data_IF_736319007511
#
_entry.id   IF_736319007511
#
_cell.length_a   1.000
_cell.length_b   1.000
_cell.length_c   1.000
_cell.angle_alpha   90.00
_cell.angle_beta   90.00
_cell.angle_gamma   90.00
#
_symmetry.space_group_name_H-M   'P 1'
#
loop_
_entity.id
_entity.type
_entity.pdbx_description
1 polymer ?
#
# COMPACT_ATOMS: atom_id res chain seq x y z
N UNK A 1 -36.04 -55.89 -55.35
CA UNK A 1 -36.46 -55.58 -56.51
C UNK A 1 -37.80 -54.64 -56.26
N UNK A 2 -37.49 -53.51 -56.98
CA UNK A 2 -38.99 -52.67 -57.14
C UNK A 2 -40.25 -53.57 -56.90
N UNK A 3 -41.52 -52.68 -56.36
CA UNK A 3 -41.74 -51.94 -55.80
C UNK A 3 -43.75 -51.63 -56.06
N UNK A 4 -43.93 -50.21 -55.48
CA UNK A 4 -45.53 -50.12 -55.34
C UNK A 4 -46.27 -50.58 -54.51
N UNK A 5 -47.67 -49.83 -53.95
CA UNK A 5 -48.16 -48.15 -54.16
C UNK A 5 -48.97 -48.51 -53.26
N UNK A 6 -49.03 -47.10 -53.04
CA UNK A 6 -50.65 -46.14 -52.01
C UNK A 6 -51.41 -46.01 -51.46
N UNK A 7 -51.57 -45.27 -50.50
CA UNK A 7 -52.75 -45.09 -49.97
C UNK A 7 -53.17 -45.64 -48.31
N UNK A 8 -53.01 -44.59 -47.31
CA UNK A 8 -54.02 -44.12 -46.25
C UNK A 8 -53.84 -42.61 -45.66
N UNK A 9 -54.33 -42.03 -46.44
CA UNK A 9 -55.15 -40.52 -45.40
C UNK A 9 -55.02 -40.81 -43.63
N UNK A 10 -54.79 -39.59 -43.66
CA UNK A 10 -55.82 -38.29 -42.43
C UNK A 10 -55.62 -38.89 -41.15
N UNK A 11 -54.85 -38.46 -39.84
CA UNK A 11 -55.39 -37.22 -38.90
C UNK A 11 -54.21 -36.94 -38.06
N UNK A 12 -53.84 -35.64 -38.17
CA UNK A 12 -53.42 -34.43 -37.26
C UNK A 12 -53.14 -35.27 -35.72
N UNK A 13 -51.92 -34.87 -35.16
CA UNK A 13 -51.95 -34.46 -34.08
C UNK A 13 -50.34 -33.66 -34.22
N UNK A 14 -51.31 -32.01 -33.67
CA UNK A 14 -50.67 -31.12 -32.87
C UNK A 14 -49.88 -31.34 -31.37
N UNK A 15 -48.96 -30.87 -30.84
CA UNK A 15 -48.26 -29.72 -30.67
C UNK A 15 -47.07 -29.81 -30.38
N UNK A 16 -45.49 -29.34 -30.39
CA UNK A 16 -44.81 -29.87 -29.27
C UNK A 16 -43.23 -28.99 -29.98
N UNK A 17 -43.30 -28.16 -30.50
CA UNK A 17 -41.56 -27.64 -30.61
C UNK A 17 -41.31 -26.62 -29.74
N UNK A 18 -41.07 -27.14 -28.28
CA UNK A 18 -40.62 -25.96 -27.71
C UNK A 18 -39.05 -25.19 -28.21
N UNK A 19 -39.82 -23.98 -28.31
CA UNK A 19 -38.93 -23.02 -28.52
C UNK A 19 -37.77 -22.64 -27.75
N UNK A 20 -36.96 -22.90 -27.37
CA UNK A 20 -35.91 -22.94 -26.30
C UNK A 20 -35.50 -21.47 -26.80
N UNK A 21 -36.10 -19.93 -26.13
CA UNK A 21 -35.81 -18.75 -26.31
C UNK A 21 -34.48 -18.59 -25.49
N UNK A 22 -32.93 -18.76 -26.29
CA UNK A 22 -31.76 -18.26 -25.59
C UNK A 22 -31.96 -17.09 -25.06
N UNK A 23 -32.40 -16.73 -23.50
CA UNK A 23 -32.26 -15.50 -23.15
C UNK A 23 -30.24 -15.35 -23.00
N UNK A 24 -29.94 -14.34 -24.19
CA UNK A 24 -28.27 -14.27 -23.96
C UNK A 24 -28.33 -12.86 -23.00
N UNK A 25 -28.58 -12.99 -21.46
CA UNK A 25 -28.09 -12.18 -20.81
C UNK A 25 -26.38 -11.63 -21.21
N UNK A 26 -26.52 -10.33 -22.27
CA UNK A 26 -25.52 -10.19 -22.24
C UNK A 26 -25.18 -9.19 -20.82
N UNK A 27 -24.10 -9.79 -19.78
CA UNK A 27 -23.57 -9.25 -18.78
C UNK A 27 -23.09 -7.96 -19.68
N UNK A 28 -23.67 -6.28 -19.46
CA UNK A 28 -23.15 -5.34 -20.05
C UNK A 28 -21.58 -5.08 -18.64
N UNK A 29 -20.48 -5.66 -19.67
CA UNK A 29 -19.03 -5.08 -18.49
C UNK A 29 -19.17 -3.72 -18.57
N UNK A 30 -19.66 -2.90 -17.21
CA UNK A 30 -19.61 -1.14 -17.44
C UNK A 30 -18.40 -1.18 -17.06
N UNK A 31 -17.73 -0.37 -17.51
CA UNK A 31 -15.85 0.29 -17.98
C UNK A 31 -16.94 1.03 -16.31
N UNK A 32 -15.34 1.16 -15.77
CA UNK A 32 -15.39 1.14 -14.14
C UNK A 32 -15.61 3.16 -14.55
N UNK A 33 -15.78 4.10 -14.01
CA UNK A 33 -16.17 5.60 -14.14
C UNK A 33 -15.15 6.03 -14.07
N UNK A 34 -15.09 7.88 -14.20
CA UNK A 34 -13.71 8.33 -14.77
C UNK A 34 -13.61 8.63 -12.73
N UNK A 35 -12.65 9.10 -12.42
CA UNK A 35 -12.36 9.25 -10.68
C UNK A 35 -13.43 11.05 -10.26
N UNK A 36 -13.43 11.65 -11.44
CA UNK A 36 -14.15 13.58 -11.36
C UNK A 36 -15.60 13.20 -11.46
N UNK A 37 -16.07 11.71 -12.00
CA UNK A 37 -17.65 11.54 -12.11
C UNK A 37 -18.14 11.34 -10.47
N UNK A 38 -17.28 9.86 -9.73
CA UNK A 38 -17.31 9.76 -8.51
C UNK A 38 -17.07 10.92 -7.29
N UNK A 39 -15.82 11.74 -7.66
CA UNK A 39 -15.49 13.16 -6.88
C UNK A 39 -16.81 14.36 -6.92
N UNK A 40 -17.45 13.90 -7.48
CA UNK A 40 -18.81 14.78 -7.54
C UNK A 40 -19.42 15.05 -6.31
N UNK A 41 -19.24 16.40 -5.97
CA UNK A 41 -19.85 17.24 -4.45
C UNK A 41 -19.07 16.69 -3.20
N UNK A 42 -17.84 15.75 -4.05
CA UNK A 42 -16.87 15.92 -2.50
C UNK A 42 -16.43 17.42 -2.21
N UNK A 43 -16.27 17.61 -1.17
CA UNK A 43 -15.35 18.38 -0.67
C UNK A 43 -13.98 18.26 0.18
N UNK A 44 -12.79 18.17 -0.40
CA UNK A 44 -11.50 17.93 0.10
C UNK A 44 -10.80 18.82 0.83
N UNK A 45 -9.96 18.83 2.07
CA UNK A 45 -9.48 19.56 2.79
C UNK A 45 -8.13 19.60 2.83
N UNK A 46 -7.56 20.56 1.59
CA UNK A 46 -6.04 20.66 1.17
C UNK A 46 -5.22 20.57 2.51
N UNK A 47 -5.41 20.61 3.55
CA UNK A 47 -4.56 21.03 4.69
C UNK A 47 -4.85 19.51 5.33
N UNK A 48 -5.19 18.29 4.88
CA UNK A 48 -4.89 16.84 5.75
C UNK A 48 -5.24 16.03 4.66
N UNK A 49 -4.06 16.36 3.76
CA UNK A 49 -3.62 15.23 2.45
C UNK A 49 -2.71 14.18 3.23
N UNK A 50 -2.70 12.83 3.29
CA UNK A 50 -1.60 12.13 3.69
C UNK A 50 -1.38 11.33 3.27
N UNK A 51 -0.42 10.09 2.79
CA UNK A 51 -0.34 9.19 1.94
C UNK A 51 0.38 8.12 2.81
N UNK A 52 0.33 6.63 2.72
CA UNK A 52 1.15 5.80 3.29
C UNK A 52 1.25 4.51 2.56
N UNK A 53 2.47 3.49 2.92
CA UNK A 53 2.38 2.37 1.40
C UNK A 53 3.40 1.07 2.52
N UNK A 54 3.08 0.07 1.37
CA UNK A 54 3.76 -1.48 1.91
C UNK A 54 4.85 -1.40 0.91
N UNK A 55 5.90 -1.74 1.17
CA UNK A 55 6.79 -2.71 -0.07
C UNK A 55 7.75 -1.88 -0.57
N UNK A 56 7.22 -1.81 -2.01
CA UNK A 56 7.44 -0.83 -3.27
C UNK A 56 6.37 0.12 -3.16
N UNK A 57 5.05 -0.04 -2.55
CA UNK A 57 4.17 1.00 -1.88
C UNK A 57 4.67 1.98 -1.31
N UNK A 58 5.49 1.57 -0.05
CA UNK A 58 6.15 2.20 1.08
C UNK A 58 7.39 2.99 0.31
N UNK A 59 7.98 2.55 -0.24
CA UNK A 59 9.11 3.27 -1.48
C UNK A 59 8.16 4.31 -1.92
N UNK A 60 6.90 4.03 -2.48
CA UNK A 60 6.40 5.14 -3.26
C UNK A 60 5.88 6.20 -2.76
N UNK A 61 5.43 5.80 -0.96
CA UNK A 61 4.52 6.86 -0.20
C UNK A 61 5.70 7.93 0.04
N UNK A 62 7.18 7.10 0.14
CA UNK A 62 8.08 7.94 0.86
C UNK A 62 8.69 9.14 -0.57
N UNK A 63 8.47 8.48 -1.44
CA UNK A 63 8.98 9.36 -2.47
C UNK A 63 8.11 10.16 -2.82
N UNK A 64 6.83 10.11 -2.87
CA UNK A 64 5.43 11.14 -3.24
C UNK A 64 5.16 11.85 -2.01
N UNK A 65 5.68 11.26 -0.69
CA UNK A 65 5.97 12.35 0.78
C UNK A 65 7.37 13.74 -0.04
N UNK A 66 8.18 13.22 -0.08
CA UNK A 66 9.16 14.17 -0.35
C UNK A 66 8.89 15.07 -1.59
N UNK A 67 8.53 14.17 -3.06
CA UNK A 67 8.01 15.50 -3.69
C UNK A 67 7.17 16.26 -3.73
N UNK A 68 5.99 16.13 -2.53
CA UNK A 68 4.73 17.28 -2.42
C UNK A 68 4.57 17.67 -1.03
N UNK A 69 5.47 17.54 -0.48
CA UNK A 69 5.38 17.61 1.18
C UNK A 69 4.89 19.13 2.05
N UNK A 70 5.09 20.08 0.28
CA UNK A 70 4.40 20.97 0.75
C UNK A 70 2.37 21.23 1.01
N UNK A 71 1.97 19.87 0.25
CA UNK A 71 0.51 19.60 0.46
C UNK A 71 0.34 18.14 1.34
N UNK A 72 1.44 17.42 1.94
CA UNK A 72 0.90 16.31 2.56
C UNK A 72 1.63 16.31 3.69
N UNK A 73 0.69 16.30 4.48
CA UNK A 73 0.91 16.29 6.26
C UNK A 73 1.64 14.98 6.83
N UNK A 74 1.84 14.27 6.71
CA UNK A 74 2.41 13.00 7.15
C UNK A 74 2.72 11.96 6.27
N UNK A 75 2.99 11.16 6.45
CA UNK A 75 3.53 9.51 5.70
C UNK A 75 3.25 8.58 6.68
N UNK A 76 2.86 7.35 6.37
CA UNK A 76 2.96 5.48 6.89
C UNK A 76 4.12 4.72 6.21
N UNK A 77 4.94 4.61 6.94
CA UNK A 77 6.29 3.57 5.97
C UNK A 77 6.22 2.79 6.75
N UNK A 78 5.48 1.31 5.83
CA UNK A 78 5.53 -0.10 6.00
C UNK A 78 6.76 -0.99 5.26
N UNK A 79 7.47 -1.41 5.67
CA UNK A 79 8.98 -2.41 5.21
C UNK A 79 9.16 -1.36 3.47
N UNK A 80 9.24 -0.08 3.63
CA UNK A 80 9.75 0.31 2.58
C UNK A 80 11.19 0.90 2.52
N UNK A 81 11.17 1.91 2.34
CA UNK A 81 12.92 2.31 2.40
C UNK A 81 13.14 4.11 2.13
N UNK A 82 14.60 4.05 2.14
CA UNK A 82 15.11 5.73 1.91
C UNK A 82 15.05 6.28 0.37
N UNK A 83 14.78 7.65 0.51
CA UNK A 83 14.28 7.75 -1.05
C UNK A 83 15.16 7.90 -1.84
N UNK A 84 15.26 7.34 -3.19
CA UNK A 84 16.44 7.10 -4.25
C UNK A 84 17.55 5.89 -3.73
N UNK A 85 17.01 5.06 -2.81
CA UNK A 85 17.53 3.87 -2.66
C UNK A 85 17.86 3.27 -3.64
N UNK A 86 17.63 2.79 -5.04
CA UNK A 86 17.96 2.14 -6.00
C UNK A 86 18.70 2.65 -6.99
N UNK A 87 19.09 4.23 -6.84
CA UNK A 87 19.28 4.91 -7.80
C UNK A 87 19.73 4.33 -9.37
N UNK A 88 18.35 4.38 -9.69
CA UNK A 88 18.28 4.44 -11.30
C UNK A 88 18.41 2.95 -11.03
N UNK A 89 18.28 1.88 -10.59
CA UNK A 89 19.00 0.56 -11.13
C UNK A 89 18.70 -0.48 -10.09
N UNK A 90 17.80 -1.24 -10.75
CA UNK A 90 17.44 -3.02 -10.09
C UNK A 90 18.05 -3.74 -9.30
N UNK A 91 19.79 -3.87 -10.41
CA UNK A 91 20.62 -4.32 -9.38
C UNK A 91 20.23 -4.10 -7.83
N UNK A 92 20.34 -3.05 -7.65
CA UNK A 92 21.07 -2.04 -6.57
C UNK A 92 18.91 -2.02 -5.38
N UNK A 93 17.95 -1.90 -5.95
CA UNK A 93 16.91 -2.35 -5.77
C UNK A 93 16.79 -3.58 -5.11
N UNK A 94 17.21 -4.51 -5.80
CA UNK A 94 16.96 -6.10 -5.06
C UNK A 94 17.87 -6.68 -4.56
N UNK A 95 19.16 -5.62 -4.06
CA UNK A 95 20.36 -6.37 -3.34
C UNK A 95 20.67 -5.14 -2.03
N UNK A 96 20.60 -4.10 -1.99
CA UNK A 96 20.79 -2.78 -1.11
C UNK A 96 19.40 -2.49 -0.50
N UNK A 97 18.55 -2.67 -1.12
CA UNK A 97 17.16 -2.17 -0.85
C UNK A 97 15.80 -2.93 -0.46
N UNK A 98 15.99 -3.92 -0.85
CA UNK A 98 15.18 -5.33 -0.46
C UNK A 98 16.56 -6.55 -1.33
N UNK A 99 15.89 -7.81 -0.32
CA UNK A 99 16.36 -9.07 -0.95
C UNK A 99 16.09 -10.05 -1.81
N UNK A 100 15.10 -9.72 -2.71
CA UNK A 100 14.77 -10.75 -3.86
C UNK A 100 15.30 -11.49 -4.31
N UNK A 101 16.55 -10.90 -4.90
CA UNK A 101 17.58 -11.67 -5.46
C UNK A 101 18.15 -12.89 -4.68
N UNK A 102 18.03 -12.97 -3.66
CA UNK A 102 18.72 -13.34 -2.10
C UNK A 102 17.65 -14.51 -2.29
N UNK A 103 16.74 -14.25 -2.09
CA UNK A 103 15.40 -15.07 -1.92
C UNK A 103 15.37 -15.99 -3.20
N UNK A 104 14.98 -15.01 -4.03
CA UNK A 104 15.00 -16.04 -5.00
C UNK A 104 15.67 -17.07 -5.53
N UNK A 105 17.05 -16.80 -5.25
CA UNK A 105 18.14 -17.73 -5.24
C UNK A 105 18.36 -18.99 -4.20
N UNK A 106 18.11 -18.61 -2.68
CA UNK A 106 17.62 -19.28 -1.89
C UNK A 106 16.31 -20.29 -2.53
N UNK A 107 15.54 -19.95 -3.08
CA UNK A 107 13.87 -20.91 -3.39
C UNK A 107 14.50 -21.48 -4.68
N UNK A 108 15.31 -20.85 -5.66
CA UNK A 108 15.86 -22.41 -6.10
C UNK A 108 17.03 -23.23 -5.88
N UNK A 109 17.29 -23.39 -4.80
CA UNK A 109 18.02 -24.15 -3.87
C UNK A 109 19.46 -24.42 -4.18
N UNK A 110 20.06 -23.13 -4.34
CA UNK A 110 21.51 -22.95 -4.92
C UNK A 110 22.07 -22.84 -3.65
N UNK A 111 23.67 -22.51 -3.15
CA UNK A 111 24.27 -22.31 -2.16
C UNK A 111 24.11 -21.39 -1.18
N UNK A 112 23.69 -21.38 -0.17
CA UNK A 112 22.76 -20.28 1.02
C UNK A 112 24.47 -19.29 0.83
N UNK A 113 25.95 -19.60 1.23
CA UNK A 113 27.09 -18.50 0.98
C UNK A 113 27.55 -17.63 -0.40
N UNK A 114 26.32 -18.42 -1.87
CA UNK A 114 26.61 -17.53 -2.85
C UNK A 114 25.21 -16.52 -2.81
N UNK A 115 23.78 -17.29 -2.31
CA UNK A 115 22.75 -16.30 -2.10
C UNK A 115 23.20 -15.16 -1.22
N UNK A 116 23.35 -15.58 0.16
CA UNK A 116 24.33 -14.66 1.24
C UNK A 116 24.77 -13.36 0.53
N UNK A 117 25.68 -13.35 -0.74
CA UNK A 117 27.02 -12.64 -1.23
C UNK A 117 25.92 -11.52 -1.61
N UNK A 118 24.44 -11.36 -2.31
CA UNK A 118 23.92 -10.38 -2.68
C UNK A 118 22.88 -9.92 -2.44
N UNK A 119 23.10 -10.14 -0.79
CA UNK A 119 22.53 -9.11 0.29
C UNK A 119 23.52 -8.12 0.99
N UNK A 120 23.60 -7.02 0.28
CA UNK A 120 23.58 -5.46 0.62
C UNK A 120 23.55 -4.46 0.77
N UNK A 121 22.07 -5.40 1.65
CA UNK A 121 21.57 -3.87 2.51
C UNK A 121 22.50 -3.34 3.70
N UNK A 122 22.34 -2.17 4.29
CA UNK A 122 22.94 -1.58 5.61
C UNK A 122 22.36 -2.55 6.58
N UNK A 123 23.57 -2.84 7.06
CA UNK A 123 23.15 -3.67 8.76
C UNK A 123 24.32 -2.96 9.67
N UNK A 124 25.39 -2.59 9.53
CA UNK A 124 26.17 -1.86 10.79
C UNK A 124 25.45 -0.08 10.43
N UNK A 125 25.38 -0.07 11.95
CA UNK A 125 25.24 1.62 12.29
C UNK A 125 25.82 3.05 10.93
N UNK A 126 27.09 2.50 10.78
CA UNK A 126 27.93 3.43 9.93
C UNK A 126 27.20 3.47 8.50
N UNK A 127 27.51 2.30 7.82
CA UNK A 127 26.88 1.79 6.61
C UNK A 127 25.14 2.28 6.01
N UNK A 128 24.69 2.74 7.64
CA UNK A 128 22.46 2.95 7.69
C UNK A 128 23.12 4.25 7.45
N UNK A 129 24.17 5.37 8.33
CA UNK A 129 24.12 6.68 8.68
C UNK A 129 24.77 7.14 7.04
N UNK A 130 25.89 6.27 6.49
CA UNK A 130 26.01 7.25 4.81
C UNK A 130 25.03 7.01 3.92
N UNK A 131 24.10 5.80 4.18
CA UNK A 131 23.21 5.45 2.84
C UNK A 131 21.96 6.74 3.43
N UNK A 132 21.90 6.68 4.51
CA UNK A 132 21.10 8.21 5.40
C UNK A 132 21.32 9.35 4.41
N UNK A 133 22.99 9.88 4.79
CA UNK A 133 23.42 11.00 3.91
C UNK A 133 23.06 10.70 2.43
N UNK A 134 23.63 9.59 1.73
CA UNK A 134 22.93 9.40 0.09
C UNK A 134 21.98 9.79 -0.21
N UNK A 135 20.81 9.44 0.66
CA UNK A 135 19.83 9.65 0.29
C UNK A 135 19.00 11.31 0.32
N UNK A 136 19.44 11.69 1.71
CA UNK A 136 19.26 12.94 1.50
C UNK A 136 19.85 13.79 0.65
N UNK A 137 21.54 13.42 0.65
CA UNK A 137 21.94 14.40 -0.44
C UNK A 137 21.49 14.60 -2.04
N UNK A 138 20.74 13.40 -2.20
CA UNK A 138 20.23 13.30 -3.36
C UNK A 138 18.76 14.43 -3.26
N UNK A 139 17.85 13.91 -2.13
CA UNK A 139 17.16 14.70 -2.45
C UNK A 139 17.28 16.34 -2.26
N UNK A 140 18.31 16.84 -1.39
CA UNK A 140 18.86 18.59 -1.48
C UNK A 140 19.22 18.99 -3.18
N UNK A 141 20.00 17.78 -3.60
CA UNK A 141 20.13 18.10 -5.10
C UNK A 141 18.94 18.52 -5.87
N UNK A 142 17.48 17.02 -5.47
CA UNK A 142 16.20 17.73 -6.53
C UNK A 142 15.09 19.14 -5.98
N UNK A 143 15.38 19.36 -4.73
CA UNK A 143 15.47 20.84 -3.99
C UNK A 143 15.65 21.72 -4.73
N UNK A 144 16.69 22.28 -4.81
CA UNK A 144 17.71 22.86 -5.49
C UNK A 144 17.29 23.25 -7.45
N UNK A 145 17.08 21.77 -8.01
CA UNK A 145 16.77 21.66 -8.86
C UNK A 145 15.35 22.13 -9.29
N UNK A 146 14.12 22.59 -8.12
CA UNK A 146 12.57 22.89 -8.00
C UNK A 146 11.84 21.61 -8.30
N UNK A 147 12.58 20.04 -8.36
CA UNK A 147 12.13 19.19 -9.01
C UNK A 147 10.89 18.20 -7.75
N UNK A 148 11.27 18.91 -6.25
CA UNK A 148 10.22 18.13 -5.63
C UNK A 148 10.13 19.34 -4.27
N UNK A 149 9.29 19.30 -3.60
CA UNK A 149 9.03 20.02 -2.53
C UNK A 149 10.44 20.56 -1.35
N UNK A 150 9.78 22.00 -0.96
CA UNK A 150 11.39 22.41 -0.18
C UNK A 150 11.33 21.34 1.23
N UNK A 151 12.09 20.82 1.66
CA UNK A 151 12.60 20.01 2.82
C UNK A 151 12.30 20.35 3.96
N UNK A 152 12.26 21.28 4.23
CA UNK A 152 11.90 22.20 5.40
C UNK A 152 10.87 21.74 5.56
N UNK A 153 9.81 21.37 4.75
CA UNK A 153 8.36 21.18 5.55
C UNK A 153 7.77 20.16 5.81
N UNK A 154 9.09 18.62 5.87
CA UNK A 154 9.46 17.82 6.66
C UNK A 154 9.02 17.83 8.21
N UNK A 155 9.89 18.95 8.67
CA UNK A 155 9.96 18.78 10.08
C UNK A 155 8.73 19.06 10.66
N UNK A 156 7.51 19.49 10.52
CA UNK A 156 6.22 19.22 10.53
C UNK A 156 5.27 18.72 10.45
N UNK A 157 5.89 17.35 9.82
CA UNK A 157 4.79 15.95 8.97
C UNK A 157 5.08 14.97 9.91
N UNK A 158 3.64 14.27 10.16
CA UNK A 158 3.52 13.14 11.14
C UNK A 158 4.16 11.96 10.51
N UNK A 159 5.15 10.94 10.91
CA UNK A 159 5.58 10.29 10.65
C UNK A 159 5.64 8.92 11.48
N UNK A 160 4.94 8.00 10.48
CA UNK A 160 4.90 6.40 11.12
C UNK A 160 5.48 5.53 10.72
N UNK A 161 6.58 5.09 11.19
CA UNK A 161 7.77 3.95 10.16
C UNK A 161 6.81 2.45 10.81
N UNK A 162 6.90 1.38 10.12
CA UNK A 162 6.89 0.09 10.42
C UNK A 162 8.26 -0.62 10.00
N UNK A 163 8.23 -1.93 10.62
CA UNK A 163 9.23 -2.80 10.33
C UNK A 163 9.23 -4.24 11.01
N UNK A 164 8.45 -5.63 10.21
CA UNK A 164 8.50 -6.63 10.97
C UNK A 164 9.64 -7.39 11.48
N UNK A 165 9.91 -7.49 12.63
CA UNK A 165 11.34 -8.30 13.18
C UNK A 165 11.31 -9.35 12.49
N UNK A 166 10.90 -10.00 11.67
CA UNK A 166 11.39 -11.46 10.83
C UNK A 166 10.75 -11.14 9.46
N UNK A 167 10.81 -9.28 8.98
CA UNK A 167 11.02 -9.01 7.72
C UNK A 167 12.40 -9.73 7.02
N UNK A 168 12.38 -10.92 5.95
CA UNK A 168 13.40 -11.28 5.33
C UNK A 168 13.29 -10.50 3.67
N UNK A 169 12.30 -9.48 3.43
CA UNK A 169 12.18 -8.73 2.20
C UNK A 169 12.71 -7.84 2.04
N UNK A 170 12.07 -6.39 2.72
CA UNK A 170 13.35 -5.39 3.10
C UNK A 170 13.57 -5.67 4.74
N UNK A 171 15.03 -5.58 4.55
CA UNK A 171 15.91 -5.63 5.87
C UNK A 171 15.65 -4.51 6.56
N UNK A 172 16.20 -4.73 8.47
CA UNK A 172 15.19 -3.48 8.99
C UNK A 172 16.55 -2.54 9.21
N UNK A 173 17.91 -2.86 8.17
CA UNK A 173 18.72 -1.46 8.26
C UNK A 173 18.02 -0.72 6.87
N UNK A 174 17.63 -1.06 6.23
CA UNK A 174 17.32 -0.30 5.07
C UNK A 174 15.37 0.99 5.81
N UNK A 175 15.30 0.49 6.69
CA UNK A 175 14.10 0.86 7.58
C UNK A 175 14.92 2.00 8.66
N UNK A 176 15.80 1.64 8.63
CA UNK A 176 16.68 2.35 9.98
C UNK A 176 17.46 3.51 8.55
N UNK A 177 18.19 3.08 7.82
CA UNK A 177 17.98 4.37 7.00
C UNK A 177 17.29 5.21 6.79
N UNK A 178 15.67 4.50 6.63
CA UNK A 178 15.01 5.69 6.41
C UNK A 178 14.41 6.42 7.69
N UNK A 179 14.36 6.07 9.06
CA UNK A 179 14.41 6.77 10.18
C UNK A 179 15.45 7.69 10.63
N UNK A 180 16.67 7.92 9.97
CA UNK A 180 17.59 8.94 10.05
C UNK A 180 17.33 9.44 8.76
N UNK A 181 16.86 8.86 7.90
CA UNK A 181 16.15 10.24 6.56
C UNK A 181 15.19 11.57 7.33
N UNK A 182 14.64 11.13 8.11
CA UNK A 182 13.38 12.11 8.89
C UNK A 182 14.13 12.37 9.73
N UNK A 183 14.38 11.73 10.69
CA UNK A 183 14.96 11.82 12.15
C UNK A 183 16.00 12.82 12.37
N UNK A 184 17.18 12.74 11.69
CA UNK A 184 18.53 12.87 11.80
C UNK A 184 18.31 14.91 11.32
N UNK A 185 18.95 15.49 12.68
CA UNK A 185 18.69 17.16 12.46
C UNK A 185 19.26 17.56 11.33
N UNK A 186 20.22 17.38 10.47
CA UNK A 186 21.03 17.54 9.77
C UNK A 186 20.34 17.34 8.27
N UNK A 187 19.11 16.47 8.60
CA UNK A 187 18.62 16.04 7.34
C UNK A 187 17.19 16.29 7.25
N UNK A 188 15.97 15.46 7.71
CA UNK A 188 14.55 15.76 7.65
C UNK A 188 14.29 16.70 8.83
N UNK A 189 15.31 16.73 9.89
CA UNK A 189 14.69 17.18 11.39
C UNK A 189 13.39 17.07 11.50
N UNK A 190 12.24 15.77 11.45
CA UNK A 190 10.80 16.10 11.81
C UNK A 190 11.03 15.95 13.21
N UNK A 191 10.24 16.89 14.06
CA UNK A 191 10.15 17.36 15.27
C UNK A 191 9.88 16.16 16.21
N UNK A 192 10.47 16.12 17.11
CA UNK A 192 10.41 15.03 18.26
C UNK A 192 8.86 15.13 18.96
N UNK A 193 8.44 13.75 18.40
CA UNK A 193 7.10 13.24 18.78
C UNK A 193 6.17 13.38 17.71
N UNK A 194 6.96 13.84 16.24
CA UNK A 194 5.87 13.55 14.95
C UNK A 194 6.51 12.00 14.39
N UNK A 195 7.19 11.48 14.71
CA UNK A 195 8.27 10.74 14.65
C UNK A 195 7.88 9.26 15.57
N UNK A 196 7.65 7.96 14.76
CA UNK A 196 6.92 6.46 15.50
C UNK A 196 7.53 5.64 14.54
N UNK A 197 8.42 4.83 15.00
CA UNK A 197 9.24 3.61 14.55
C UNK A 197 9.03 2.38 15.35
N UNK A 198 7.65 1.58 15.32
CA UNK A 198 7.99 0.02 15.31
C UNK A 198 8.36 -0.53 14.78
N UNK A 199 10.04 -1.47 14.78
CA UNK A 199 10.60 -2.19 14.41
C UNK A 199 10.76 -3.63 15.29
N UNK A 200 9.65 -3.82 16.22
CA UNK A 200 9.95 -5.26 17.15
C UNK A 200 8.70 -5.97 17.10
N UNK A 201 7.59 -5.54 16.51
CA UNK A 201 6.68 -6.21 16.34
C UNK A 201 7.00 -7.77 15.47
N UNK A 202 6.64 -8.83 15.92
CA UNK A 202 6.39 -10.30 15.61
C UNK A 202 5.69 -10.39 14.18
N UNK A 203 6.33 -9.65 13.22
CA UNK A 203 5.95 -10.28 11.82
C UNK A 203 6.57 -10.38 10.55
N UNK A 204 6.40 -10.48 9.67
CA UNK A 204 7.29 -11.02 8.40
C UNK A 204 6.99 -9.53 7.89
N UNK A 205 7.26 -10.10 6.65
CA UNK A 205 6.38 -8.92 5.25
C UNK A 205 5.55 -9.05 5.49
N UNK A 206 4.76 -8.40 5.46
CA UNK A 206 3.29 -8.03 6.07
C UNK A 206 2.42 -7.42 5.79
N UNK A 207 1.65 -6.06 5.62
CA UNK A 207 -0.13 -5.47 6.09
C UNK A 207 -0.33 -6.21 7.16
N UNK A 208 -0.03 -5.65 8.42
CA UNK A 208 -0.44 -6.77 9.96
C UNK A 208 -1.67 -5.89 9.96
N UNK A 209 -2.62 -6.27 10.36
CA UNK A 209 -3.99 -6.10 10.72
C UNK A 209 -4.24 -7.18 12.02
N UNK A 210 -5.36 -6.93 12.83
CA UNK A 210 -5.94 -7.46 14.05
C UNK A 210 -7.41 -8.35 13.00
N UNK A 211 -8.00 -8.92 13.98
CA UNK A 211 -9.03 -9.84 13.53
C UNK A 211 -10.49 -9.38 13.16
N UNK A 212 -10.39 -7.70 13.43
CA UNK A 212 -11.76 -6.41 12.91
C UNK A 212 -12.04 -7.18 11.67
N UNK A 213 -13.22 -7.15 11.43
CA UNK A 213 -14.41 -7.12 10.59
C UNK A 213 -14.01 -8.80 9.48
N UNK A 214 -12.86 -9.44 9.88
CA UNK A 214 -12.09 -10.28 9.27
C UNK A 214 -12.91 -10.97 7.74
N UNK A 215 -12.46 -11.19 6.92
CA UNK A 215 -13.32 -11.53 5.46
C UNK A 215 -13.13 -12.61 5.75
N UNK A 216 -14.46 -13.29 5.53
CA UNK A 216 -14.56 -15.35 5.48
C UNK A 216 -13.87 -15.64 4.24
N UNK A 217 -13.43 -17.04 4.65
CA UNK A 217 -11.89 -17.55 3.21
C UNK A 217 -10.93 -16.91 4.19
N UNK A 218 -9.59 -17.51 2.90
CA UNK A 218 -8.58 -17.20 3.35
C UNK A 218 -7.84 -16.33 2.29
N UNK A 219 -8.80 -15.11 2.30
CA UNK A 219 -8.22 -13.58 1.49
C UNK A 219 -7.35 -13.25 2.65
N UNK A 220 -6.88 -12.68 4.34
CA UNK A 220 -6.22 -12.58 4.23
C UNK A 220 -5.30 -13.61 5.23
N UNK A 221 -4.00 -13.70 5.24
CA UNK A 221 -3.64 -14.43 6.25
C UNK A 221 -3.60 -14.69 7.76
N UNK A 222 -2.73 -15.59 7.93
CA UNK A 222 -2.49 -15.72 9.34
C UNK A 222 -1.05 -15.13 9.40
N UNK A 223 -0.41 -14.36 10.66
CA UNK A 223 0.69 -14.06 11.14
C UNK A 223 1.63 -15.64 11.22
N UNK A 224 1.84 -15.71 9.96
CA UNK A 224 3.04 -17.10 11.00
C UNK A 224 4.28 -16.58 10.54
N UNK A 225 5.28 -16.92 11.97
CA UNK A 225 6.27 -17.16 12.41
C UNK A 225 7.36 -17.95 12.46
N UNK A 226 8.94 -17.88 11.87
CA UNK A 226 9.69 -18.76 12.25
C UNK A 226 9.43 -19.58 13.48
N UNK A 227 9.78 -20.79 13.39
CA UNK A 227 10.11 -21.63 12.12
C UNK A 227 9.29 -22.17 11.26
N UNK A 228 7.98 -21.82 11.24
CA UNK A 228 6.68 -21.97 9.83
C UNK A 228 7.76 -21.37 8.76
N UNK A 229 7.10 -22.22 7.89
CA UNK A 229 7.90 -21.65 6.25
C UNK A 229 6.79 -20.09 6.18
N UNK A 230 7.22 -19.21 5.52
CA UNK A 230 6.38 -18.34 4.83
C UNK A 230 5.24 -18.75 3.52
N UNK A 231 3.91 -18.62 4.08
CA UNK A 231 3.23 -18.95 2.81
C UNK A 231 3.67 -18.95 1.60
N UNK A 232 3.55 -19.32 0.16
CA UNK A 232 4.04 -19.77 -1.10
C UNK A 232 3.30 -18.38 -1.36
N UNK A 233 4.17 -17.35 -2.11
CA UNK A 233 3.92 -16.38 -2.75
C UNK A 233 2.82 -15.96 -3.64
N UNK A 234 2.37 -17.28 -4.63
CA UNK A 234 1.02 -17.19 -5.25
C UNK A 234 -0.29 -17.53 -4.00
N UNK A 235 -0.13 -18.01 -2.84
CA UNK A 235 -1.42 -17.52 -2.15
C UNK A 235 -0.85 -16.50 -1.30
N UNK A 236 -0.38 -16.01 -0.83
CA UNK A 236 0.19 -14.69 -0.19
C UNK A 236 -0.05 -13.60 -0.26
N UNK A 237 -1.08 -12.79 0.03
CA UNK A 237 -1.63 -11.90 0.01
C UNK A 237 -1.00 -10.47 0.87
N UNK A 238 0.03 -10.75 1.47
CA UNK A 238 0.93 -9.62 2.03
C UNK A 238 0.18 -9.07 2.88
N UNK A 239 -1.01 -9.46 3.50
CA UNK A 239 -2.20 -9.10 4.17
C UNK A 239 -2.18 -10.15 5.35
N UNK A 240 -1.89 -9.75 6.61
CA UNK A 240 -2.02 -11.26 7.60
C UNK A 240 -2.57 -10.58 8.64
N UNK A 241 -3.68 -11.41 9.69
CA UNK A 241 -4.01 -11.26 10.85
C UNK A 241 -3.05 -11.45 11.98
N UNK A 242 -2.50 -10.92 12.52
CA UNK A 242 -1.99 -10.72 13.67
C UNK A 242 -2.30 -10.57 14.97
N UNK A 243 -3.43 -10.92 15.40
CA UNK A 243 -4.18 -10.19 16.41
C UNK A 243 -3.81 -12.01 17.45
N UNK A 244 -3.73 -13.18 17.02
CA UNK A 244 -3.09 -14.10 17.69
C UNK A 244 -2.02 -13.71 18.45
N UNK A 245 -0.90 -13.85 17.78
CA UNK A 245 0.63 -13.43 18.18
C UNK A 245 0.94 -12.18 18.55
N UNK A 246 0.00 -10.89 18.26
CA UNK A 246 -0.10 -9.73 19.69
C UNK A 246 0.07 -10.18 20.94
N UNK A 247 -1.35 -10.96 20.89
CA UNK A 247 -1.85 -11.49 22.52
C UNK A 247 -0.61 -12.01 22.80
N UNK A 248 -0.52 -13.33 21.94
CA UNK A 248 0.70 -14.04 22.55
C UNK A 248 1.88 -13.89 23.21
N UNK A 249 2.29 -12.87 22.38
CA UNK A 249 3.82 -11.73 23.08
C UNK A 249 3.06 -11.00 23.85
N UNK A 250 2.00 -10.23 23.77
CA UNK A 250 2.14 -9.65 25.40
C UNK A 250 1.74 -10.20 26.30
N UNK A 251 1.26 -11.08 26.36
CA UNK A 251 1.27 -12.23 27.80
C UNK A 251 3.32 -12.90 27.93
N UNK A 252 3.58 -13.01 26.67
CA UNK A 252 4.96 -13.66 27.19
C UNK A 252 6.24 -12.28 27.66
N UNK A 253 5.41 -11.28 27.17
CA UNK A 253 6.55 -9.82 27.19
C UNK A 253 5.62 -9.05 28.87
N UNK A 254 4.73 -9.68 29.30
CA UNK A 254 4.06 -9.37 30.33
C UNK A 254 3.96 -7.52 30.47
N UNK A 255 3.25 -7.80 29.32
CA UNK A 255 2.64 -6.23 28.69
C UNK A 255 1.47 -5.30 29.54
N UNK A 256 0.52 -6.71 30.11
CA UNK A 256 -0.83 -5.91 30.54
C UNK A 256 -0.77 -6.35 31.99
N UNK A 257 -1.28 -5.42 32.96
CA UNK A 257 -1.32 -4.73 33.98
C UNK A 257 -2.59 -5.63 34.67
N UNK A 258 -2.49 -6.09 35.88
CA UNK A 258 -4.32 -6.31 36.61
C UNK A 258 -4.57 -4.96 36.93
N UNK A 259 -5.11 -4.50 37.32
CA UNK A 259 -6.40 -3.52 37.38
C UNK A 259 -5.64 -2.96 39.17
N UNK A 260 -5.29 -4.12 40.12
CA UNK A 260 -4.96 -3.77 41.36
C UNK A 260 -3.54 -2.98 41.88
N UNK A 261 -2.99 -3.40 40.51
CA UNK A 261 -0.99 -3.17 40.45
C UNK A 261 -1.24 -1.65 40.76
N UNK A 262 -2.21 -0.60 40.72
CA UNK A 262 -1.57 0.92 40.48
C UNK A 262 -2.29 0.66 41.64
N UNK A 263 -2.31 0.56 42.76
CA UNK A 263 -3.43 0.83 44.53
C UNK A 263 -2.58 0.56 45.49
N UNK A 264 -0.90 -0.47 45.70
CA UNK A 264 -0.37 -0.70 46.62
C UNK A 264 1.00 -0.49 46.43
N UNK A 265 1.39 0.80 46.88
CA UNK A 265 2.99 1.14 47.22
C UNK A 265 3.25 0.09 47.91
N UNK A 266 4.07 -1.13 47.50
CA UNK A 266 4.89 -1.93 48.75
C UNK A 266 5.33 -3.16 47.91
N UNK A 267 5.15 -3.89 46.68
CA UNK A 267 6.30 -4.63 46.14
C UNK A 267 5.59 -4.86 44.77
N UNK A 268 5.21 -4.68 44.07
CA UNK A 268 5.18 -4.90 42.64
C UNK A 268 5.92 -3.80 41.54
N UNK A 269 6.87 -4.99 40.43
CA UNK A 269 7.45 -4.63 39.67
C UNK A 269 6.55 -3.34 38.70
N UNK A 270 7.08 -2.26 38.16
CA UNK A 270 6.17 -1.30 37.50
C UNK A 270 6.02 -2.16 35.72
N UNK A 271 4.47 -2.38 35.74
CA UNK A 271 3.98 -3.25 34.53
C UNK A 271 4.00 -2.11 33.43
N UNK A 272 4.54 -2.41 32.13
CA UNK A 272 5.16 -3.70 31.68
C UNK A 272 7.00 -3.48 32.54
N UNK A 273 7.10 -4.07 32.14
CA UNK A 273 8.96 -3.75 33.00
C UNK A 273 9.56 -2.85 31.58
N UNK A 274 10.35 -1.70 32.55
CA UNK A 274 11.21 -1.13 32.02
C UNK A 274 11.74 -1.37 30.61
N UNK A 275 12.50 -2.68 30.74
CA UNK A 275 12.74 -3.65 29.58
C UNK A 275 11.95 -3.97 28.41
N UNK A 276 11.05 -3.60 28.31
CA UNK A 276 9.49 -4.09 27.46
C UNK A 276 8.94 -3.29 27.14
N UNK A 277 8.62 -2.15 27.51
CA UNK A 277 8.36 -1.14 27.27
C UNK A 277 8.13 -0.78 25.53
N UNK A 278 9.28 -0.77 25.10
CA UNK A 278 9.20 -0.65 23.48
C UNK A 278 8.21 -1.41 22.85
N UNK A 279 8.81 -2.92 23.38
CA UNK A 279 8.01 -3.74 22.49
C UNK A 279 6.57 -3.98 23.08
N UNK A 280 6.13 -3.98 24.06
CA UNK A 280 4.63 -3.85 24.61
C UNK A 280 4.08 -2.33 23.92
N UNK A 281 4.84 -1.81 23.52
CA UNK A 281 3.88 -0.26 22.90
C UNK A 281 4.09 -0.96 21.44
N UNK A 282 4.82 -1.40 20.90
CA UNK A 282 4.83 -1.73 19.32
C UNK A 282 3.97 -2.74 18.81
N UNK A 283 3.68 -3.61 20.31
CA UNK A 283 2.56 -4.81 20.03
C UNK A 283 1.16 -4.45 19.68
N UNK A 284 1.06 -3.03 20.07
CA UNK A 284 -0.70 -2.40 20.00
C UNK A 284 -0.53 -2.24 18.81
N UNK A 285 0.29 -2.39 17.80
CA UNK A 285 0.00 -1.76 16.26
C UNK A 285 -0.54 -3.00 15.73
N UNK A 286 -0.92 -3.51 16.15
CA UNK A 286 -1.36 -4.99 15.62
C UNK A 286 -3.02 -4.09 14.44
N UNK A 287 -3.48 -3.48 15.24
CA UNK A 287 -4.05 -2.73 13.73
C UNK A 287 -3.17 -1.30 13.43
N UNK A 288 -2.15 -1.80 12.63
CA UNK A 288 -1.66 -1.04 11.73
C UNK A 288 -1.84 0.54 11.02
N UNK A 289 -2.78 0.04 9.61
CA UNK A 289 -3.87 0.93 9.61
C UNK A 289 -4.33 1.89 10.16
N UNK A 290 -4.74 1.52 11.60
CA UNK A 290 -5.08 2.97 12.86
C UNK A 290 -3.75 3.32 13.63
N UNK A 291 -3.19 2.70 13.61
CA UNK A 291 -1.66 3.38 14.43
C UNK A 291 -0.97 4.81 13.03
N UNK A 292 -1.22 4.17 11.67
CA UNK A 292 -0.92 4.85 11.08
C UNK A 292 -1.30 6.26 10.66
N UNK A 293 -3.27 5.73 10.71
CA UNK A 293 -3.71 7.11 10.98
C UNK A 293 -3.80 7.97 11.69
N UNK A 294 -3.52 7.48 13.22
CA UNK A 294 -4.02 8.05 14.27
C UNK A 294 -2.62 8.91 14.50
N UNK A 295 -1.59 8.56 14.05
CA UNK A 295 -0.03 9.18 14.14
C UNK A 295 -0.53 10.66 13.09
N UNK A 296 -1.19 10.52 11.94
CA UNK A 296 -1.08 11.67 10.86
C UNK A 296 -2.21 12.25 11.10
N UNK A 297 -3.18 12.42 11.76
CA UNK A 297 -4.26 12.83 12.59
C UNK A 297 -4.43 13.53 13.66
N UNK A 298 -4.10 12.16 14.75
CA UNK A 298 -4.43 12.23 15.87
C UNK A 298 -5.71 11.73 16.26
N UNK A 299 -5.38 11.10 17.75
CA UNK A 299 -6.74 10.23 18.28
C UNK A 299 -8.31 10.73 18.02
N UNK A 300 -8.15 12.43 18.68
CA UNK A 300 -9.18 13.55 18.30
C UNK A 300 -9.83 12.99 16.89
N UNK A 301 -8.97 13.20 15.73
CA UNK A 301 -9.55 12.94 14.38
C UNK A 301 -10.00 11.39 14.14
N UNK A 302 -10.12 10.76 14.94
CA UNK A 302 -10.55 9.11 14.67
C UNK A 302 -11.52 9.07 15.85
N UNK A 303 -12.56 9.48 15.96
CA UNK A 303 -13.39 9.40 17.66
C UNK A 303 -14.75 8.30 17.40
N UNK A 304 -15.11 8.17 16.19
CA UNK A 304 -15.59 7.83 14.98
C UNK A 304 -15.48 6.45 15.23
N UNK A 305 -14.41 5.73 16.11
CA UNK A 305 -14.00 4.37 15.84
C UNK A 305 -13.61 3.70 14.12
N UNK A 306 -13.96 2.50 14.52
CA UNK A 306 -13.73 1.60 12.98
C UNK A 306 -15.73 1.20 12.82
N UNK A 307 -15.70 0.89 11.74
CA UNK A 307 -17.14 0.75 11.23
C UNK A 307 -16.85 -0.48 10.36
N UNK A 308 -17.42 -1.85 10.38
CA UNK A 308 -17.36 -2.59 9.14
C UNK A 308 -18.01 -1.63 7.70
N UNK A 309 -17.01 -2.32 7.01
CA UNK A 309 -17.46 -2.31 4.93
C UNK A 309 -17.94 -3.00 4.56
N UNK A 310 -18.59 -2.62 3.90
CA UNK A 310 -18.67 -3.90 2.79
C UNK A 310 -18.29 -3.88 1.39
N UNK A 311 -17.73 -4.98 0.78
CA UNK A 311 -16.46 -4.87 -0.50
C UNK A 311 -16.91 -4.08 -1.73
N UNK A 312 -18.66 -3.63 -1.37
CA UNK A 312 -19.05 -3.34 -2.84
C UNK A 312 -19.37 -1.88 -2.50
N UNK A 313 -18.97 -1.12 -1.57
CA UNK A 313 -18.50 0.40 -0.70
C UNK A 313 -17.39 0.84 -1.86
N UNK A 314 -16.44 0.05 -1.58
CA UNK A 314 -15.15 0.62 -2.48
C UNK A 314 -15.51 0.65 -4.13
N UNK A 315 -15.22 1.80 -4.55
CA UNK A 315 -15.75 2.34 -5.50
C UNK A 315 -14.20 2.09 -6.72
N UNK A 316 -14.67 1.82 -7.90
CA UNK A 316 -13.36 1.54 -8.36
C UNK A 316 -13.91 2.37 -9.81
N UNK A 317 -12.45 3.70 -10.57
CA UNK A 317 -12.55 3.98 -11.08
C UNK A 317 -10.90 4.05 -12.64
N UNK A 318 -11.50 4.41 -13.58
CA UNK A 318 -10.31 4.24 -14.73
C UNK A 318 -9.29 5.57 -14.99
N UNK A 319 -8.50 4.75 -13.83
CA UNK A 319 -7.21 5.77 -14.33
C UNK A 319 -6.67 5.96 -15.75
N UNK A 320 -6.91 5.72 -16.65
CA UNK A 320 -6.91 5.95 -18.23
C UNK A 320 -7.02 7.38 -18.03
N UNK A 321 -8.37 7.86 -17.57
CA UNK A 321 -8.72 9.42 -17.81
C UNK A 321 -7.91 10.01 -17.00
N UNK A 322 -7.31 9.48 -16.06
CA UNK A 322 -6.46 10.42 -15.22
C UNK A 322 -5.15 10.88 -15.99
N UNK A 323 -4.42 9.87 -16.78
CA UNK A 323 -3.75 10.70 -17.69
C UNK A 323 -3.85 11.55 -18.91
N UNK A 324 -5.09 11.77 -19.41
CA UNK A 324 -5.69 12.42 -20.38
C UNK A 324 -5.76 13.74 -20.13
N UNK A 325 -5.10 13.99 -18.67
CA UNK A 325 -4.99 15.27 -18.24
C UNK A 325 -3.73 16.18 -18.32
N UNK A 326 -2.37 15.05 -18.67
CA UNK A 326 -1.01 15.85 -18.61
C UNK A 326 -0.35 14.70 -19.80
N UNK A 327 -0.86 14.26 -20.80
CA UNK A 327 -0.48 13.52 -21.54
C UNK A 327 -1.08 13.07 -23.26
N UNK A 328 -0.89 12.96 -24.39
CA UNK A 328 -1.69 13.39 -25.28
C UNK A 328 -1.89 11.42 -26.13
N UNK A 329 -1.21 11.05 -25.31
CA UNK A 329 -1.30 9.49 -25.61
C UNK A 329 -1.40 8.45 -24.21
N UNK A 330 -2.60 9.06 -23.77
CA UNK A 330 -3.01 8.04 -22.41
C UNK A 330 -2.61 6.83 -22.13
N UNK A 331 -3.16 6.15 -23.31
CA UNK A 331 -2.98 5.18 -23.57
C UNK A 331 -1.58 4.65 -22.52
N UNK A 332 -0.40 4.69 -24.17
CA UNK A 332 0.42 4.64 -24.17
C UNK A 332 1.43 4.92 -22.72
N UNK A 333 1.12 6.16 -22.43
CA UNK A 333 1.22 6.98 -20.69
C UNK A 333 1.25 5.55 -19.77
N UNK A 334 0.14 5.51 -19.81
CA UNK A 334 -0.79 4.70 -18.43
C UNK A 334 0.44 3.50 -18.79
N UNK A 335 -0.04 2.65 -19.91
CA UNK A 335 1.14 1.47 -20.08
C UNK A 335 2.90 1.56 -19.62
N UNK A 336 3.14 2.70 -19.62
CA UNK A 336 4.46 3.03 -19.81
C UNK A 336 5.04 3.30 -18.30
N UNK A 337 3.73 3.67 -17.54
CA UNK A 337 3.95 3.77 -16.53
C UNK A 337 3.76 2.28 -15.36
N UNK A 338 3.56 1.95 -16.34
CA UNK A 338 3.13 0.70 -15.64
C UNK A 338 1.90 0.26 -14.76
N UNK A 339 0.88 1.50 -14.67
CA UNK A 339 -0.67 1.21 -13.92
C UNK A 339 -1.56 0.51 -14.82
N UNK A 340 -2.16 -0.06 -13.55
CA UNK A 340 -3.31 -0.35 -13.84
C UNK A 340 -4.36 0.23 -14.48
N UNK A 341 -5.25 -0.36 -15.14
CA UNK A 341 -6.49 0.46 -16.03
C UNK A 341 -7.36 0.92 -15.12
N UNK A 342 -7.81 0.15 -13.84
CA UNK A 342 -8.79 0.48 -12.54
C UNK A 342 -7.76 0.65 -11.60
N UNK A 343 -8.18 1.78 -10.76
CA UNK A 343 -8.21 2.61 -9.53
C UNK A 343 -9.22 2.64 -8.64
N UNK A 344 -8.81 2.43 -7.31
CA UNK A 344 -10.24 2.61 -6.15
C UNK A 344 -10.18 3.38 -5.42
N UNK A 345 -11.32 3.99 -4.85
CA UNK A 345 -11.78 5.01 -3.93
C UNK A 345 -12.51 4.66 -2.78
N UNK A 346 -12.55 4.81 -1.60
CA UNK A 346 -13.44 4.78 -0.48
C UNK A 346 -13.84 6.06 -0.06
N UNK A 347 -15.46 6.41 -0.36
CA UNK A 347 -15.30 7.87 -0.08
C UNK A 347 -17.09 7.82 0.96
N UNK A 348 -16.34 8.12 2.12
CA UNK A 348 -17.71 8.08 3.55
C UNK A 348 -18.55 8.55 3.20
N UNK A 349 -19.96 8.13 3.47
CA UNK A 349 -21.28 8.97 2.58
C UNK A 349 -21.28 10.52 3.38
N UNK A 350 -20.84 10.89 4.70
CA UNK A 350 -20.50 11.90 5.10
C UNK A 350 -19.58 12.84 3.88
N UNK A 351 -18.80 12.09 3.47
CA UNK A 351 -17.89 13.72 2.41
C UNK A 351 -18.51 13.28 0.82
N UNK A 352 -19.63 12.28 0.29
CA UNK A 352 -19.99 12.39 -0.73
C UNK A 352 -21.54 13.56 -0.65
N UNK A 353 -21.82 13.61 0.73
CA UNK A 353 -22.89 14.33 1.50
C UNK A 353 -22.26 15.58 1.43
N UNK A 354 -20.88 16.24 0.84
CA UNK A 354 -20.26 17.55 0.69
C UNK A 354 -20.02 18.03 2.18
N UNK A 355 -19.36 16.96 3.42
CA UNK A 355 -18.83 17.48 4.52
C UNK A 355 -17.28 17.42 4.06
N UNK A 356 -16.05 18.32 4.35
CA UNK A 356 -14.79 18.50 4.53
C UNK A 356 -14.30 17.38 4.71
N UNK A 357 -13.49 16.76 4.26
CA UNK A 357 -12.94 15.46 4.01
C UNK A 357 -11.52 15.69 4.53
N UNK A 358 -10.80 15.10 4.93
CA UNK A 358 -9.21 14.43 4.82
C UNK A 358 -9.05 13.30 3.97
N UNK A 359 -8.14 13.64 3.14
CA UNK A 359 -7.51 12.56 1.77
C UNK A 359 -5.93 11.75 2.57
N UNK A 360 -6.69 10.21 2.31
CA UNK A 360 -5.00 9.14 2.44
C UNK A 360 -5.28 8.39 1.78
N UNK A 361 -3.74 8.36 0.78
CA UNK A 361 -3.25 7.98 -0.25
C UNK A 361 -2.68 6.48 0.10
N UNK A 362 -3.63 5.20 0.27
CA UNK A 362 -2.87 3.89 0.09
C UNK A 362 -1.95 3.42 -0.85
N UNK A 363 -0.87 2.77 -0.93
CA UNK A 363 0.33 2.41 -1.89
C UNK A 363 0.30 0.53 -1.24
N UNK A 364 -0.58 0.41 -2.09
CA UNK A 364 -0.42 -1.62 -2.36
C UNK A 364 1.05 -1.69 -2.08
N UNK A 365 2.04 -2.96 -1.92
CA UNK A 365 2.78 -3.55 -2.29
C UNK A 365 3.45 -4.65 -3.71
N UNK A 366 3.95 -5.28 -4.07
CA UNK A 366 4.39 -5.60 -5.14
C UNK A 366 3.60 -6.99 -4.93
N UNK A 367 2.55 -7.33 -5.91
CA UNK A 367 1.55 -8.91 -6.13
C UNK A 367 0.21 -8.30 -4.98
N UNK A 368 0.29 -7.04 -4.80
CA UNK A 368 -1.05 -6.92 -3.94
C UNK A 368 -1.85 -5.81 -4.98
N UNK A 369 -1.04 -5.55 -5.99
CA UNK A 369 -1.87 -4.62 -7.19
C UNK A 369 -2.81 -5.54 -8.21
N UNK A 370 -3.86 -4.67 -8.49
CA UNK A 370 -4.99 -5.43 -9.61
C UNK A 370 -4.82 -6.52 -10.01
N UNK A 371 -4.08 -7.01 -11.36
CA UNK A 371 -4.35 -7.95 -11.50
C UNK A 371 -3.65 -9.15 -11.16
N UNK A 372 -2.41 -9.03 -9.91
CA UNK A 372 -1.49 -9.59 -9.15
C UNK A 372 -1.93 -10.15 -7.90
N UNK A 373 -3.41 -9.71 -7.50
CA UNK A 373 -4.12 -9.84 -6.29
C UNK A 373 -5.19 -10.60 -7.00
N UNK A 374 -4.80 -12.14 -7.40
CA UNK A 374 -5.75 -13.14 -7.38
C UNK A 374 -5.60 -14.10 -6.84
N UNK A 375 -6.78 -14.29 -5.95
CA UNK A 375 -6.71 -15.31 -4.96
C UNK A 375 -8.04 -16.67 -5.95
N UNK A 376 -8.00 -17.95 -5.32
CA UNK A 376 -8.83 -18.82 -5.75
C UNK A 376 -10.40 -18.69 -4.81
N UNK A 377 -11.46 -18.11 -5.52
CA UNK A 377 -12.95 -17.48 -5.21
C UNK A 377 -12.92 -16.17 -4.66
N UNK A 378 -11.45 -15.40 -4.77
CA UNK A 378 -11.47 -14.06 -4.93
C UNK A 378 -10.41 -13.13 -5.51
N UNK A 379 -11.51 -12.57 -6.40
CA UNK A 379 -10.44 -11.25 -7.14
C UNK A 379 -10.81 -10.15 -6.78
N UNK A 380 -9.56 -9.23 -6.37
CA UNK A 380 -9.71 -8.11 -6.79
C UNK A 380 -8.79 -7.30 -5.81
N UNK A 381 -8.06 -6.68 -5.95
CA UNK A 381 -7.62 -5.53 -5.15
C UNK A 381 -7.81 -5.89 -3.17
N UNK A 382 -6.96 -6.96 -2.55
CA UNK A 382 -7.43 -7.09 -1.74
C UNK A 382 -6.97 -6.28 0.01
N UNK A 383 -5.59 -5.66 -1.10
CA UNK A 383 -4.96 -4.74 -0.04
C UNK A 383 -6.01 -3.44 -0.28
N UNK A 384 -6.64 -3.15 -0.81
CA UNK A 384 -7.18 -1.81 -1.00
C UNK A 384 -9.03 -2.13 -0.47
N UNK A 385 -9.01 -3.46 -0.05
CA UNK A 385 -10.33 -3.81 0.53
C UNK A 385 -10.17 -4.22 2.22
N UNK A 386 -8.96 -4.72 2.43
CA UNK A 386 -8.47 -5.52 3.62
C UNK A 386 -7.40 -4.97 4.82
N UNK A 387 -6.78 -4.28 3.68
CA UNK A 387 -5.58 -3.46 4.49
C UNK A 387 -5.98 -2.67 5.62
N UNK A 388 -7.14 -2.22 6.21
CA UNK A 388 -7.77 -1.93 7.33
C UNK A 388 -7.79 -0.38 7.45
N UNK A 389 -7.57 0.31 6.61
CA UNK A 389 -7.95 1.58 6.27
C UNK A 389 -9.34 2.30 6.41
N UNK A 390 -10.20 1.55 5.24
CA UNK A 390 -11.94 1.63 5.09
C UNK A 390 -12.12 1.81 6.22
N UNK A 391 -12.02 0.75 7.23
CA UNK A 391 -13.06 0.97 8.63
C UNK A 391 -12.49 1.92 9.53
N UNK A 392 -11.71 2.40 9.48
CA UNK A 392 -11.42 3.53 10.19
C UNK A 392 -11.83 4.83 9.41
N UNK A 393 -11.89 5.36 7.78
CA UNK A 393 -12.60 6.07 7.03
C UNK A 393 -13.57 6.33 7.42
N UNK A 394 -14.52 4.78 7.15
CA UNK A 394 -16.42 5.15 7.30
C UNK A 394 -16.68 5.91 8.41
N UNK A 395 -16.44 6.25 9.35
CA UNK A 395 -16.63 6.68 10.50
C UNK A 395 -15.70 8.58 10.37
N UNK A 396 -14.67 8.39 9.78
CA UNK A 396 -13.87 9.72 10.26
C UNK A 396 -13.43 10.52 9.39
N UNK A 397 -14.68 10.86 8.20
CA UNK A 397 -14.31 11.82 7.14
C UNK A 397 -12.88 11.55 6.40
N UNK A 398 -12.76 10.81 6.23
CA UNK A 398 -11.11 10.43 5.32
C UNK A 398 -11.55 9.94 4.66
N UNK A 399 -11.37 10.12 2.73
CA UNK A 399 -11.53 9.77 2.08
C UNK A 399 -10.36 8.35 1.93
N UNK A 400 -10.19 7.45 1.20
CA UNK A 400 -8.76 6.70 1.08
C UNK A 400 -8.72 6.46 -0.28
N UNK A 401 -7.80 6.49 -0.85
CA UNK A 401 -7.18 6.33 -2.50
C UNK A 401 -6.11 5.17 -2.40
N UNK A 402 -6.51 4.35 -3.89
CA UNK A 402 -5.63 3.73 -3.66
C UNK A 402 -5.56 3.33 -5.25
N UNK A 403 -4.46 4.01 -5.65
CA UNK A 403 -3.56 3.65 -7.55
C UNK A 403 -3.22 2.93 -7.05
N UNK A 404 -3.26 2.22 -8.48
CA UNK A 404 -3.28 0.65 -9.21
C UNK A 404 -2.11 0.46 -10.14
N UNK A 405 -0.96 -0.10 -9.63
CA UNK A 405 0.12 -0.67 -10.94
C UNK A 405 -0.36 -2.12 -11.47
N UNK A 406 0.28 -2.67 -12.52
CA UNK A 406 -0.29 -3.80 -12.37
C UNK A 406 1.12 -4.53 -13.48
N UNK A 407 1.58 -5.58 -13.41
CA UNK A 407 2.19 -6.51 -13.84
C UNK A 407 2.84 -6.59 -15.14
N UNK A 408 4.18 -6.52 -15.52
CA UNK A 408 4.20 -6.22 -16.84
C UNK A 408 5.72 -7.51 -17.32
N UNK A 409 5.45 -8.73 -17.52
CA UNK A 409 6.30 -9.36 -17.58
C UNK A 409 6.90 -10.01 -18.86
N UNK A 410 5.90 -9.64 -20.00
CA UNK A 410 6.12 -9.62 -21.33
C UNK A 410 6.52 -8.46 -22.68
N UNK A 411 6.63 -7.31 -22.10
CA UNK A 411 6.50 -5.77 -22.53
C UNK A 411 7.75 -5.40 -21.80
N UNK A 412 8.44 -3.86 -22.06
CA UNK A 412 8.96 -3.04 -21.44
C UNK A 412 7.74 -1.88 -21.13
N UNK A 413 8.11 -1.36 -19.92
CA UNK A 413 8.86 -1.66 -18.42
C UNK A 413 8.81 -3.00 -18.36
N UNK A 414 9.51 -3.96 -17.51
CA UNK A 414 9.49 -5.20 -17.23
C UNK A 414 8.95 -4.61 -15.74
N UNK A 415 8.11 -5.80 -15.19
CA UNK A 415 7.61 -5.18 -13.95
C UNK A 415 6.81 -6.58 -13.58
N UNK A 416 7.63 -8.11 -13.64
CA UNK A 416 6.87 -9.41 -13.58
C UNK A 416 5.60 -9.14 -12.21
N UNK A 417 6.11 -8.23 -10.73
CA UNK A 417 5.76 -8.65 -9.72
C UNK A 417 4.45 -7.48 -9.70
N UNK A 418 4.37 -6.45 -10.42
CA UNK A 418 3.61 -5.40 -10.10
C UNK A 418 3.86 -4.62 -9.06
N UNK A 419 5.05 -4.45 -9.02
CA UNK A 419 5.62 -3.12 -7.95
C UNK A 419 5.45 -1.74 -7.88
N UNK A 420 5.41 -1.08 -7.70
CA UNK A 420 5.53 0.76 -7.61
C UNK A 420 6.99 1.00 -8.49
N UNK A 421 7.31 1.98 -9.40
CA UNK A 421 8.20 2.16 -9.29
C UNK A 421 9.88 3.03 -8.55
N UNK A 422 10.34 2.20 -7.54
CA UNK A 422 11.12 2.47 -6.78
C UNK A 422 12.58 2.57 -6.80
N UNK A 423 12.86 1.83 -8.35
CA UNK A 423 14.02 1.48 -8.80
C UNK A 423 14.44 2.23 -10.45
N UNK A 424 13.53 2.63 -11.15
CA UNK A 424 14.07 3.78 -12.06
C UNK A 424 14.63 3.79 -13.57
N UNK A 425 15.24 3.99 -14.19
CA UNK A 425 16.10 4.87 -15.36
C UNK A 425 15.76 3.85 -16.46
N UNK A 426 15.66 2.36 -16.17
CA UNK A 426 15.41 1.63 -17.00
C UNK A 426 14.14 1.13 -17.00
N UNK A 427 13.26 1.33 -16.44
CA UNK A 427 11.84 1.01 -15.64
C UNK A 427 10.94 1.91 -16.07
N UNK A 428 10.85 3.62 -15.92
CA UNK A 428 9.86 4.14 -16.42
C UNK A 428 10.83 6.08 -16.64
N UNK A 429 12.07 6.22 -15.97
CA UNK A 429 12.89 7.29 -16.23
C UNK A 429 13.88 7.58 -14.90
N UNK A 430 14.62 8.22 -15.42
CA UNK A 430 15.77 8.52 -14.51
C UNK A 430 15.18 9.87 -13.23
N UNK A 431 13.82 10.42 -13.48
CA UNK A 431 12.90 11.24 -12.73
C UNK A 431 11.72 10.44 -11.74
N UNK A 432 12.04 9.20 -11.85
CA UNK A 432 11.26 8.69 -11.45
C UNK A 432 10.70 9.03 -9.71
N UNK A 433 11.39 9.57 -9.00
CA UNK A 433 11.34 10.03 -7.42
C UNK A 433 11.20 10.88 -7.22
N UNK A 434 10.49 11.70 -8.49
CA UNK A 434 10.45 13.63 -8.27
C UNK A 434 8.92 13.84 -8.84
N UNK A 435 8.39 14.81 -8.83
CA UNK A 435 7.32 15.23 -9.47
C UNK A 435 7.40 14.73 -11.08
N UNK A 436 8.48 14.72 -11.58
CA UNK A 436 8.52 14.15 -12.97
C UNK A 436 8.00 12.75 -13.09
N UNK A 437 8.23 12.57 -11.90
CA UNK A 437 7.72 10.71 -11.81
C UNK A 437 6.49 10.29 -12.74
N UNK A 438 6.64 9.05 -13.27
CA UNK A 438 5.25 9.24 -14.33
C UNK A 438 4.40 8.44 -12.98
N UNK A 439 4.32 7.85 -12.40
CA UNK A 439 3.38 7.26 -11.04
C UNK A 439 3.58 8.19 -10.58
N UNK A 440 4.23 9.33 -10.06
CA UNK A 440 4.22 10.74 -9.08
C UNK A 440 3.26 11.22 -9.86
N UNK A 441 3.22 11.87 -11.35
CA UNK A 441 2.20 12.29 -11.63
C UNK A 441 0.94 12.24 -11.74
N UNK A 442 0.78 10.43 -11.96
CA UNK A 442 -0.36 10.48 -11.66
C UNK A 442 -1.26 10.57 -10.70
N UNK A 443 -0.77 10.10 -9.92
CA UNK A 443 -1.11 10.48 -8.16
C UNK A 443 -1.55 11.40 -7.77
N UNK A 444 -0.53 12.49 -8.17
CA UNK A 444 -0.85 13.93 -7.93
C UNK A 444 -1.89 14.36 -8.53
N UNK A 445 -2.13 13.70 -9.82
CA UNK A 445 -3.63 14.30 -10.73
C UNK A 445 -4.85 13.64 -10.39
N UNK A 446 -5.15 12.30 -9.51
CA UNK A 446 -5.75 11.81 -8.69
C UNK A 446 -6.09 12.65 -7.70
N UNK A 447 -4.76 13.39 -6.78
CA UNK A 447 -5.43 14.46 -5.96
C UNK A 447 -6.44 15.52 -6.33
N UNK A 448 -5.73 15.83 -7.34
CA UNK A 448 -6.38 17.55 -7.99
C UNK A 448 -8.00 17.13 -8.50
N UNK A 449 -7.82 16.10 -8.72
CA UNK A 449 -9.63 15.52 -9.49
C UNK A 449 -10.20 15.35 -8.49
N UNK A 450 -9.51 15.03 -7.02
CA UNK A 450 -10.71 14.68 -5.83
C UNK A 450 -10.49 16.02 -5.33
N UNK A 451 -10.01 16.96 -5.67
CA UNK A 451 -9.70 18.51 -5.06
C UNK A 451 -11.08 19.44 -5.79
N UNK A 452 -11.54 18.74 -6.73
CA UNK A 452 -12.29 19.44 -7.61
C UNK A 452 -11.69 20.29 -8.86
N UNK A 453 -10.40 19.27 -9.28
CA UNK A 453 -9.67 20.24 -10.33
C UNK A 453 -8.68 21.40 -10.14
N UNK A 454 -8.62 21.76 -9.08
CA UNK A 454 -7.55 22.57 -7.95
C UNK A 454 -6.40 21.81 -8.50
N UNK A 455 -5.48 22.70 -9.05
CA UNK A 455 -3.88 22.70 -8.94
C UNK A 455 -3.12 23.11 -7.91
N UNK A 456 -3.68 21.51 -7.02
CA UNK A 456 -3.24 21.70 -5.84
C UNK A 456 -1.81 21.26 -5.68
N UNK A 457 -1.24 19.61 -6.26
CA UNK A 457 -0.10 19.30 -6.33
C UNK A 457 0.46 19.32 -8.09
N UNK A 458 1.82 19.94 -8.32
CA UNK A 458 1.81 20.24 -9.40
C UNK A 458 2.32 19.01 -10.22
N UNK A 459 1.68 19.06 -11.45
CA UNK A 459 1.47 17.89 -12.03
C UNK A 459 2.51 18.73 -13.29
N UNK A 460 4.03 17.73 -13.84
CA UNK A 460 4.61 18.80 -15.04
C UNK A 460 3.89 17.79 -16.25
N UNK A 461 4.18 18.86 -17.46
CA UNK A 461 3.36 17.71 -18.94
C UNK A 461 4.57 16.75 -18.79
N UNK A 462 4.11 15.90 -20.00
CA UNK A 462 4.88 14.65 -20.04
C UNK A 462 5.96 14.77 -21.26
#
# INVERSE_FOLDING_TARGET
MVGKDDRKAIRRRLSGTALIATLVIAARVVAAPALDELAAGVVLDPGRISVSGISSGGFMAHQFHVAHSEHIVGAGIVAGGPYFCARGNIVDAVSRCSQFVMLECLALKLDPRLCGKTDLAPSSRRQIERAARASFDEARKQEAAGTISRLANLQDDKIYLFSGAYDDIVPHGVMDTLFRFYADPDKGAVRQGNIDYNGTFPARHTMVRDSFARPAGSVVGNCALPPEPPPPPESNAYIDDCEAVARTHEQSNHCLCPADASAEAGSGLPCPPTSKLAVCRDLKDVDLAGAILERIYGGQALQGGRQAVDEEELLAFDQRRVFSAFSDIPYNALQNASMAREGYVFIPEACRQGQPCALHVAFHGCRQGGTTDYRRGHSGNLFAKFAGYNEWAKANRIIVLYPQVQARSASVPLNPRGCWDWWGQNYTHAGYHTRSGKQIKAVAQMINILAGDRQLLEVPPD
#
